data_IF_023460563167
#
_entry.id   IF_023460563167
#
_cell.length_a   1.000
_cell.length_b   1.000
_cell.length_c   1.000
_cell.angle_alpha   90.00
_cell.angle_beta   90.00
_cell.angle_gamma   90.00
#
_symmetry.space_group_name_H-M   'P 1'
#
loop_
_entity.id
_entity.type
_entity.pdbx_description
1 polymer ?
#
# COMPACT_ATOMS: atom_id res chain seq x y z
N UNK A 1 -37.80 -50.21 5.45
CA UNK A 1 -38.05 -48.38 6.00
C UNK A 1 -36.86 -47.73 6.30
N UNK A 2 -36.11 -47.63 5.52
CA UNK A 2 -34.84 -46.86 6.02
C UNK A 2 -33.95 -46.56 4.57
N UNK A 3 -34.12 -46.80 3.78
CA UNK A 3 -33.03 -46.89 2.55
C UNK A 3 -33.24 -45.12 1.85
N UNK A 4 -34.62 -44.27 2.31
CA UNK A 4 -34.63 -43.15 1.89
C UNK A 4 -33.65 -42.34 2.45
N UNK A 5 -33.08 -42.32 3.69
CA UNK A 5 -32.75 -41.35 4.90
C UNK A 5 -31.33 -40.96 4.61
N UNK A 6 -30.81 -42.09 4.01
CA UNK A 6 -29.05 -41.87 3.64
C UNK A 6 -28.67 -40.96 2.33
N UNK A 7 -29.49 -41.08 1.40
CA UNK A 7 -29.42 -40.51 0.39
C UNK A 7 -29.97 -38.81 0.56
N UNK A 8 -31.11 -38.89 1.23
CA UNK A 8 -30.71 -37.09 1.71
C UNK A 8 -29.89 -36.56 2.69
N UNK A 9 -29.58 -37.54 3.59
CA UNK A 9 -27.90 -36.85 4.39
C UNK A 9 -27.00 -36.85 3.58
N UNK A 10 -26.88 -37.42 2.27
CA UNK A 10 -25.53 -37.07 1.58
C UNK A 10 -26.18 -36.11 0.74
N UNK A 11 -27.01 -36.20 0.43
CA UNK A 11 -27.27 -34.68 -0.40
C UNK A 11 -27.14 -33.65 0.35
N UNK A 12 -27.33 -33.24 1.72
CA UNK A 12 -27.52 -31.92 2.15
C UNK A 12 -26.07 -31.79 2.23
N UNK A 13 -25.36 -32.77 3.04
CA UNK A 13 -24.16 -32.63 2.90
C UNK A 13 -23.22 -32.15 1.66
N UNK A 14 -23.70 -32.60 0.36
CA UNK A 14 -22.83 -32.47 -0.67
C UNK A 14 -23.31 -30.89 -0.80
N UNK A 15 -24.11 -29.84 -0.74
CA UNK A 15 -24.86 -28.72 -0.69
C UNK A 15 -24.01 -27.83 0.11
N UNK A 16 -23.75 -28.24 1.89
CA UNK A 16 -23.09 -27.81 2.65
C UNK A 16 -21.94 -27.52 2.32
N UNK A 17 -20.81 -28.60 1.15
CA UNK A 17 -19.47 -29.08 0.87
C UNK A 17 -19.60 -27.77 -0.49
N UNK A 18 -20.38 -27.80 -1.10
CA UNK A 18 -20.70 -26.82 -2.23
C UNK A 18 -20.55 -25.43 -2.15
N UNK A 19 -21.68 -24.92 -1.34
CA UNK A 19 -21.60 -23.58 -0.33
C UNK A 19 -20.20 -23.10 0.09
N UNK A 20 -19.27 -23.83 0.89
CA UNK A 20 -18.24 -23.75 1.30
C UNK A 20 -17.10 -23.70 0.19
N UNK A 21 -17.38 -24.19 -0.48
CA UNK A 21 -16.45 -24.26 -1.94
C UNK A 21 -16.17 -23.22 -2.69
N UNK A 22 -17.23 -22.44 -2.57
CA UNK A 22 -17.91 -21.37 -3.42
C UNK A 22 -17.88 -19.88 -2.67
N UNK A 23 -17.89 -19.85 -1.24
CA UNK A 23 -17.38 -19.52 -0.40
C UNK A 23 -16.12 -19.12 -0.39
N UNK A 24 -15.44 -19.45 -0.55
CA UNK A 24 -13.54 -20.27 -0.06
C UNK A 24 -13.27 -19.64 -1.59
N UNK A 25 -13.72 -19.93 -2.81
CA UNK A 25 -13.19 -19.32 -4.60
C UNK A 25 -13.73 -18.28 -4.15
N UNK A 26 -15.19 -17.53 -4.14
CA UNK A 26 -15.16 -16.08 -3.87
C UNK A 26 -13.85 -15.12 -2.95
N UNK A 27 -13.96 -15.83 -1.70
CA UNK A 27 -13.00 -14.83 -0.78
C UNK A 27 -11.49 -15.06 -1.08
N UNK A 28 -11.26 -16.16 -2.13
CA UNK A 28 -9.97 -16.36 -2.83
C UNK A 28 -9.86 -15.03 -3.74
N UNK A 29 -10.55 -15.31 -5.11
CA UNK A 29 -10.72 -14.29 -5.86
C UNK A 29 -10.22 -13.05 -5.77
N UNK A 30 -11.51 -12.80 -4.35
CA UNK A 30 -11.12 -11.01 -4.05
C UNK A 30 -9.94 -11.05 -3.30
N UNK A 31 -9.29 -12.05 -2.29
CA UNK A 31 -7.93 -11.43 -1.69
C UNK A 31 -6.99 -11.21 -3.06
N UNK A 32 -6.87 -12.39 -3.85
CA UNK A 32 -5.97 -12.61 -5.04
C UNK A 32 -6.06 -11.12 -6.10
N UNK A 33 -7.48 -10.75 -6.23
CA UNK A 33 -7.76 -9.49 -7.33
C UNK A 33 -7.21 -8.26 -6.46
N UNK A 34 -6.81 -8.00 -4.96
CA UNK A 34 -6.85 -7.20 -4.28
C UNK A 34 -5.36 -6.82 -4.28
N UNK A 35 -4.63 -8.04 -3.93
CA UNK A 35 -3.41 -8.76 -3.28
C UNK A 35 -2.50 -8.14 -4.40
N UNK A 36 -2.97 -8.72 -5.36
CA UNK A 36 -2.15 -8.39 -7.11
C UNK A 36 -2.64 -7.39 -7.72
N UNK A 37 -3.74 -6.56 -7.51
CA UNK A 37 -3.77 -5.06 -8.09
C UNK A 37 -2.39 -4.33 -8.52
N UNK A 38 -2.31 -3.76 -9.75
CA UNK A 38 -0.45 -3.16 -9.68
C UNK A 38 -0.61 -2.08 -8.77
N UNK A 39 -1.88 -1.86 -9.05
CA UNK A 39 -2.06 -0.06 -8.13
C UNK A 39 -1.51 -0.73 -6.42
N UNK A 40 -1.84 -1.31 -5.59
CA UNK A 40 -1.60 -1.54 -4.26
C UNK A 40 -0.04 -1.93 -4.61
N UNK A 41 0.44 -2.91 -5.32
CA UNK A 41 2.04 -3.29 -5.44
C UNK A 41 2.85 -1.95 -5.39
N UNK A 42 2.26 -0.97 -6.59
CA UNK A 42 2.91 0.08 -6.27
C UNK A 42 2.41 1.41 -4.84
N UNK A 43 1.71 1.59 -4.32
CA UNK A 43 1.69 1.85 -3.31
C UNK A 43 2.53 1.29 -2.49
N UNK A 44 2.78 0.48 -1.80
CA UNK A 44 3.75 -0.41 -1.46
C UNK A 44 5.67 0.11 -1.85
N UNK A 45 5.43 0.16 -3.17
CA UNK A 45 6.77 0.45 -3.61
C UNK A 45 6.95 1.90 -3.08
N UNK A 46 5.53 2.99 -3.41
CA UNK A 46 6.05 4.02 -2.38
C UNK A 46 6.55 4.05 -0.92
N UNK A 47 5.97 3.44 -0.43
CA UNK A 47 6.36 3.31 0.91
C UNK A 47 7.31 2.95 1.11
N UNK A 48 8.05 2.16 0.69
CA UNK A 48 9.25 1.42 0.69
C UNK A 48 10.58 2.70 0.58
N UNK A 49 10.35 3.05 -1.14
CA UNK A 49 10.82 4.38 -1.66
C UNK A 49 11.11 5.45 -0.75
N UNK A 50 10.28 5.76 0.25
CA UNK A 50 9.86 6.96 0.80
C UNK A 50 11.30 6.47 2.18
N UNK A 51 10.71 5.39 2.87
CA UNK A 51 11.38 5.04 4.42
C UNK A 51 12.96 4.97 3.25
N UNK A 52 13.13 4.41 2.35
CA UNK A 52 15.03 4.53 1.46
C UNK A 52 14.75 5.95 1.60
N UNK A 53 14.56 7.27 1.29
CA UNK A 53 14.70 8.37 0.90
C UNK A 53 14.88 8.51 1.82
N UNK A 54 14.13 8.93 3.22
CA UNK A 54 14.35 9.55 4.47
C UNK A 54 15.54 8.91 5.02
N UNK A 55 16.10 7.75 4.54
CA UNK A 55 17.24 7.07 5.65
C UNK A 55 18.43 7.64 4.58
N UNK A 56 18.47 8.02 3.67
CA UNK A 56 19.65 8.65 2.75
C UNK A 56 19.39 10.15 2.98
N UNK A 57 18.53 10.67 3.36
CA UNK A 57 18.36 12.44 3.56
C UNK A 57 19.03 12.48 5.24
N UNK A 58 18.75 11.18 6.37
CA UNK A 58 19.37 11.32 7.46
C UNK A 58 20.85 11.21 7.57
N UNK A 59 21.58 10.37 6.28
CA UNK A 59 22.37 9.66 6.27
C UNK A 59 23.43 11.12 5.05
N UNK A 60 22.81 12.42 4.85
CA UNK A 60 23.91 13.40 4.38
C UNK A 60 24.07 12.77 2.84
N UNK A 61 23.37 12.30 2.31
CA UNK A 61 23.63 11.61 0.45
C UNK A 61 23.09 12.75 -0.39
N UNK A 62 23.94 12.66 -1.24
CA UNK A 62 23.94 13.95 -2.44
C UNK A 62 23.41 15.22 -1.58
N UNK A 63 24.08 15.54 -0.74
CA UNK A 63 24.61 16.95 -0.15
C UNK A 63 22.95 17.08 0.82
N UNK A 64 22.62 16.31 0.65
CA UNK A 64 21.12 16.90 1.87
C UNK A 64 21.22 16.67 3.45
N UNK A 65 21.92 17.92 3.86
CA UNK A 65 21.49 18.41 5.53
C UNK A 65 20.57 19.02 6.12
N UNK A 66 20.10 17.81 6.54
CA UNK A 66 19.42 18.21 7.68
C UNK A 66 19.62 18.62 9.26
N UNK A 67 18.70 19.76 9.21
CA UNK A 67 19.14 20.30 11.06
C UNK A 67 18.29 19.07 12.07
N UNK A 68 18.56 17.83 12.08
CA UNK A 68 17.48 17.07 12.81
C UNK A 68 17.07 15.70 11.98
N UNK A 69 17.14 14.70 12.87
CA UNK A 69 16.92 13.25 12.57
C UNK A 69 15.10 13.77 11.94
N UNK A 70 15.55 13.33 10.40
CA UNK A 70 13.89 12.54 9.61
C UNK A 70 13.50 11.65 9.89
N UNK A 71 11.73 11.70 10.71
CA UNK A 71 10.97 10.60 11.01
C UNK A 71 10.03 10.21 9.82
N UNK A 72 10.03 9.15 9.50
CA UNK A 72 8.70 8.28 8.63
C UNK A 72 7.93 7.78 9.31
N UNK A 73 6.52 8.69 9.32
CA UNK A 73 5.69 7.99 10.09
C UNK A 73 4.12 7.67 9.09
N UNK A 74 4.42 7.04 8.28
CA UNK A 74 3.40 6.31 7.30
C UNK A 74 3.27 7.28 6.11
N UNK A 75 2.08 6.55 5.04
CA UNK A 75 1.42 7.33 4.34
C UNK A 75 -0.13 6.73 4.31
N UNK A 76 -0.53 8.26 3.54
CA UNK A 76 -2.28 7.48 3.30
C UNK A 76 -2.29 7.21 2.12
N UNK A 77 -3.21 7.26 1.73
CA UNK A 77 -3.65 7.20 -0.34
C UNK A 77 -5.28 7.58 -0.33
N UNK A 78 -5.94 8.55 -0.84
CA UNK A 78 -6.82 8.61 -1.79
C UNK A 78 -6.65 8.21 -3.22
N UNK A 79 -7.95 7.38 -3.61
CA UNK A 79 -8.27 7.54 -4.80
C UNK A 79 -9.57 7.99 -5.20
N UNK A 80 -9.55 8.76 -6.20
CA UNK A 80 -10.36 9.67 -6.75
C UNK A 80 -10.86 9.42 -8.42
N UNK A 81 -11.16 9.08 -8.49
CA UNK A 81 -11.61 8.43 -10.52
C UNK A 81 -10.04 7.87 -11.07
N UNK A 82 -9.59 7.05 -10.86
CA UNK A 82 -8.51 6.15 -11.24
C UNK A 82 -7.30 6.63 -10.66
N UNK A 83 -7.08 8.04 -9.80
CA UNK A 83 -5.88 8.50 -9.66
C UNK A 83 -5.86 8.89 -8.00
N UNK A 84 -4.70 7.89 -8.12
CA UNK A 84 -4.12 7.98 -6.29
C UNK A 84 -3.57 9.26 -5.80
N UNK A 85 -4.07 10.03 -5.01
CA UNK A 85 -3.22 10.77 -4.17
C UNK A 85 -2.86 10.74 -2.66
N UNK A 86 -1.67 9.88 -2.91
CA UNK A 86 -0.69 9.49 -2.08
C UNK A 86 -0.26 11.03 -0.84
N UNK A 87 -0.59 10.70 0.14
CA UNK A 87 0.50 11.75 1.04
C UNK A 87 1.20 10.75 2.07
N UNK A 88 2.56 11.41 2.05
CA UNK A 88 3.56 10.58 3.13
C UNK A 88 3.99 11.61 4.13
N UNK A 89 4.31 11.12 5.34
CA UNK A 89 3.87 11.79 6.50
C UNK A 89 5.56 11.84 7.09
N UNK A 90 5.79 12.52 7.26
CA UNK A 90 7.17 12.89 7.95
C UNK A 90 7.19 13.75 9.49
N UNK A 91 8.34 13.24 10.44
CA UNK A 91 8.09 13.95 11.38
C UNK A 91 9.46 14.74 11.37
N UNK A 92 9.85 16.29 11.74
CA UNK A 92 10.60 16.98 11.85
C UNK A 92 11.44 17.97 12.55
N UNK A 93 12.08 18.52 13.40
CA UNK A 93 12.09 19.50 13.98
C UNK A 93 12.75 20.79 13.27
N UNK A 94 12.90 20.36 11.79
CA UNK A 94 13.25 21.73 11.14
C UNK A 94 12.64 21.88 9.74
N UNK A 95 12.47 22.90 9.32
CA UNK A 95 12.04 23.26 7.72
C UNK A 95 12.79 22.05 6.89
N UNK A 96 11.67 21.57 5.83
CA UNK A 96 12.71 20.30 5.22
C UNK A 96 12.25 20.75 3.95
N UNK A 97 12.15 22.22 3.56
CA UNK A 97 11.43 22.41 1.93
C UNK A 97 12.66 22.02 0.91
N UNK A 98 14.20 21.84 0.92
CA UNK A 98 14.90 21.07 0.21
C UNK A 98 14.59 19.36 0.30
N UNK A 99 14.52 19.46 0.90
CA UNK A 99 14.67 17.64 1.78
C UNK A 99 13.37 17.01 0.57
N UNK A 100 12.36 17.86 1.44
CA UNK A 100 10.82 17.39 0.37
C UNK A 100 11.06 16.77 -0.91
N UNK A 101 11.64 17.60 -1.67
CA UNK A 101 12.00 18.04 -2.95
C UNK A 101 12.95 16.30 -3.58
N UNK A 102 13.91 16.30 -2.92
CA UNK A 102 14.79 15.08 -2.81
C UNK A 102 14.14 13.47 -2.83
N UNK A 103 13.21 13.61 -1.43
CA UNK A 103 12.17 12.46 -1.08
C UNK A 103 11.28 12.02 -2.08
N UNK A 104 10.62 13.06 -2.81
CA UNK A 104 9.52 13.18 -4.05
C UNK A 104 10.26 12.53 -5.22
N UNK A 105 11.47 13.01 -5.35
CA UNK A 105 12.05 13.09 -6.51
C UNK A 105 12.37 11.47 -6.97
N UNK A 106 13.18 11.44 -5.44
CA UNK A 106 13.35 10.19 -5.37
C UNK A 106 12.76 8.38 -5.03
N UNK A 107 11.83 8.77 -4.81
CA UNK A 107 10.49 7.60 -4.98
C UNK A 107 10.32 7.70 -6.07
N UNK A 108 9.90 8.77 -7.29
CA UNK A 108 9.02 8.97 -8.18
C UNK A 108 10.49 8.00 -9.31
N UNK A 109 11.44 8.63 -9.24
CA UNK A 109 12.58 8.57 -10.17
C UNK A 109 12.79 6.64 -10.16
N UNK A 110 13.28 6.78 -8.76
CA UNK A 110 14.18 5.28 -8.00
C UNK A 110 12.93 3.88 -8.54
N UNK A 111 11.12 4.58 -8.27
CA UNK A 111 10.25 3.15 -8.48
C UNK A 111 10.13 3.14 -9.53
N UNK A 112 10.27 4.68 -10.99
CA UNK A 112 9.64 4.74 -11.81
C UNK A 112 8.15 4.47 -11.98
N UNK A 113 7.50 5.50 -10.88
CA UNK A 113 6.19 6.22 -10.49
C UNK A 113 5.67 6.66 -11.25
N UNK A 114 4.38 6.35 -12.05
CA UNK A 114 3.48 6.83 -12.77
C UNK A 114 3.02 8.06 -11.90
N UNK A 115 3.64 9.54 -12.15
CA UNK A 115 3.04 10.52 -11.80
C UNK A 115 1.86 11.16 -12.23
N UNK A 116 1.26 10.57 -13.17
CA UNK A 116 -0.29 10.88 -13.92
C UNK A 116 -0.86 10.37 -13.40
N UNK A 117 -1.07 8.98 -12.80
CA UNK A 117 -1.67 8.09 -12.26
C UNK A 117 -1.63 8.35 -10.37
N UNK A 118 -0.25 8.87 -9.71
CA UNK A 118 0.17 8.70 -8.65
C UNK A 118 0.50 10.08 -8.02
N UNK A 119 -0.11 10.72 -7.78
CA UNK A 119 0.26 12.08 -6.75
C UNK A 119 0.81 12.48 -5.54
N UNK A 120 2.36 11.89 -5.88
CA UNK A 120 2.73 12.03 -4.64
C UNK A 120 2.78 13.62 -3.50
N UNK A 121 2.50 13.99 -2.56
CA UNK A 121 2.70 14.79 -1.84
C UNK A 121 3.57 14.73 -0.18
N UNK A 122 3.69 15.34 0.64
CA UNK A 122 4.63 15.30 1.32
C UNK A 122 4.18 16.70 2.45
N UNK A 123 3.90 15.83 3.41
CA UNK A 123 2.98 16.52 4.90
C UNK A 123 4.09 16.41 6.00
N UNK A 124 4.37 17.62 6.81
CA UNK A 124 5.15 17.44 7.43
C UNK A 124 4.37 17.93 9.10
N UNK A 125 4.53 17.09 9.86
CA UNK A 125 4.18 17.05 11.52
C UNK A 125 5.54 17.14 12.12
N UNK A 126 5.30 19.10 12.81
CA UNK A 126 5.79 19.47 13.20
C UNK A 126 5.62 18.66 15.09
N UNK A 127 6.93 18.02 15.46
CA UNK A 127 7.51 17.37 16.82
C UNK A 127 7.78 18.79 17.99
#
# INVERSE_FOLDING_TARGET
>A
MFKNLKGQISFEFSIIVLAVLLMSTITLSYFLGDSFSEDTRTLDKIDLGAKTAVSLVNSGYNGTHVNGTVIYAGMTFEESGGKYNVTLYLINTSSLNFVSNFIVNYVVNSQNIDNTKFNITLSTLNS
#
